data_IF_629154146681
#
_entry.id   IF_629154146681
#
_cell.length_a   1.000
_cell.length_b   1.000
_cell.length_c   1.000
_cell.angle_alpha   90.00
_cell.angle_beta   90.00
_cell.angle_gamma   90.00
#
_symmetry.space_group_name_H-M   'P 1'
#
loop_
_entity.id
_entity.type
_entity.pdbx_description
1 polymer ?
#
# COMPACT_ATOMS: atom_id res chain seq x y z
N UNK A 1 -23.52 1.37 4.80
CA UNK A 1 -23.39 2.74 4.50
C UNK A 1 -22.48 3.27 3.14
N UNK A 2 -22.94 4.24 2.97
CA UNK A 2 -22.93 5.03 1.60
C UNK A 2 -21.30 5.56 1.29
N UNK A 3 -20.68 4.92 0.65
CA UNK A 3 -19.56 5.13 0.53
C UNK A 3 -19.13 6.66 -0.13
N UNK A 4 -18.14 7.06 0.69
CA UNK A 4 -18.39 8.87 0.46
C UNK A 4 -17.05 8.59 -0.57
N UNK A 5 -17.14 9.91 -1.47
CA UNK A 5 -15.53 9.82 -2.52
C UNK A 5 -14.74 10.41 -1.64
N UNK A 6 -13.53 9.94 -1.48
CA UNK A 6 -12.11 10.40 -1.29
C UNK A 6 -11.59 12.06 -1.62
N UNK A 7 -11.48 12.40 -1.28
CA UNK A 7 -10.77 13.98 -1.26
C UNK A 7 -9.31 13.58 -1.54
N UNK A 8 -9.57 14.86 -2.21
CA UNK A 8 -7.71 14.62 -3.12
C UNK A 8 -6.89 14.65 -1.78
N UNK A 9 -6.93 15.18 -0.74
CA UNK A 9 -6.04 14.56 0.60
C UNK A 9 -5.87 13.04 1.01
N UNK A 10 -7.09 12.58 1.17
CA UNK A 10 -7.25 11.46 1.32
C UNK A 10 -5.99 10.21 0.23
N UNK A 11 -6.29 10.60 -1.35
CA UNK A 11 -5.71 9.89 -2.16
C UNK A 11 -4.45 10.50 -2.44
N UNK A 12 -3.78 11.41 -2.30
CA UNK A 12 -2.40 12.13 -1.70
C UNK A 12 -1.40 10.94 -0.64
N UNK A 13 -2.68 10.69 0.54
CA UNK A 13 -1.97 10.10 1.55
C UNK A 13 -2.20 8.33 1.69
N UNK A 14 -2.92 8.21 0.47
CA UNK A 14 -2.69 6.85 0.13
C UNK A 14 -1.16 6.38 -0.76
N UNK A 15 -1.32 7.38 -1.57
CA UNK A 15 -0.27 7.33 -2.89
C UNK A 15 0.93 7.07 -1.93
N UNK A 16 1.75 8.35 -1.25
CA UNK A 16 1.97 8.02 -0.09
C UNK A 16 2.52 7.17 0.81
N UNK A 17 1.34 6.24 1.75
CA UNK A 17 1.32 5.10 2.09
C UNK A 17 1.66 3.75 1.25
N UNK A 18 1.27 3.88 -0.16
CA UNK A 18 1.52 2.79 -0.77
C UNK A 18 3.27 2.85 -1.59
N UNK A 19 3.70 4.04 -1.38
CA UNK A 19 4.98 4.09 -1.63
C UNK A 19 5.99 3.74 -0.36
N UNK A 20 5.52 4.15 1.10
CA UNK A 20 5.93 3.44 2.13
C UNK A 20 5.78 1.83 2.43
N UNK A 21 5.22 1.03 1.73
CA UNK A 21 4.48 -0.35 1.88
C UNK A 21 6.20 -0.74 1.11
N UNK A 22 6.30 -0.07 -0.06
CA UNK A 22 7.10 -0.73 -1.20
C UNK A 22 8.71 -0.18 -0.94
N UNK A 23 8.39 0.49 -0.04
CA UNK A 23 10.03 1.07 0.76
C UNK A 23 10.21 -0.08 1.57
N UNK A 24 9.19 -0.77 2.45
CA UNK A 24 9.02 -1.36 3.32
C UNK A 24 9.61 -2.81 3.03
N UNK A 25 9.27 -3.23 2.39
CA UNK A 25 8.98 -4.51 1.06
C UNK A 25 10.46 -4.30 0.97
N UNK A 26 11.27 -3.81 0.46
CA UNK A 26 12.47 -3.59 -0.76
C UNK A 26 13.76 -3.40 1.13
N UNK A 27 13.13 -3.08 2.64
CA UNK A 27 13.63 -3.44 3.69
C UNK A 27 13.88 -4.89 3.96
N UNK A 28 12.97 -4.93 4.12
CA UNK A 28 12.99 -6.75 4.35
C UNK A 28 13.46 -7.43 3.65
N UNK A 29 13.16 -7.26 2.21
CA UNK A 29 14.05 -8.12 1.58
C UNK A 29 15.97 -8.19 1.43
N UNK A 30 15.77 -7.14 1.72
CA UNK A 30 17.70 -7.01 2.00
C UNK A 30 18.11 -7.19 3.25
N UNK A 31 17.54 -6.97 4.66
CA UNK A 31 17.40 -8.11 5.62
C UNK A 31 17.34 -9.46 5.76
N UNK A 32 16.58 -10.26 4.48
CA UNK A 32 16.45 -11.41 4.59
C UNK A 32 17.42 -11.61 3.46
N UNK A 33 18.39 -11.21 2.44
CA UNK A 33 19.28 -11.59 1.97
C UNK A 33 20.68 -11.16 2.52
N UNK A 34 20.70 -10.63 3.58
CA UNK A 34 21.80 -10.24 4.30
C UNK A 34 21.63 -10.35 5.66
N UNK A 35 21.09 -10.45 6.27
CA UNK A 35 21.11 -11.03 7.63
C UNK A 35 21.24 -12.24 7.77
N UNK A 36 21.98 -11.79 9.44
CA UNK A 36 22.90 -13.40 9.74
C UNK A 36 21.73 -14.24 11.24
N UNK A 37 20.63 -13.40 11.42
CA UNK A 37 19.95 -13.48 12.51
C UNK A 37 18.55 -14.33 12.10
N UNK A 38 18.59 -16.05 12.48
CA UNK A 38 17.55 -16.69 11.63
C UNK A 38 16.14 -16.05 12.25
N UNK A 39 16.05 -15.56 13.42
CA UNK A 39 14.86 -15.23 13.94
C UNK A 39 14.18 -13.67 13.22
N UNK A 40 15.09 -12.93 12.66
CA UNK A 40 15.22 -11.84 12.04
C UNK A 40 14.23 -11.68 11.00
N UNK A 41 15.53 -12.89 10.22
CA UNK A 41 15.51 -13.22 8.46
C UNK A 41 13.62 -13.52 8.30
N UNK A 42 13.26 -14.62 9.23
CA UNK A 42 11.93 -15.30 9.27
C UNK A 42 11.11 -14.05 9.59
N UNK A 43 11.02 -12.98 10.38
CA UNK A 43 10.12 -12.16 10.54
C UNK A 43 10.18 -11.18 9.48
N UNK A 44 11.37 -10.85 9.25
CA UNK A 44 11.54 -10.10 7.70
C UNK A 44 10.48 -10.45 6.31
N UNK A 45 10.72 -12.01 6.51
CA UNK A 45 10.10 -12.58 5.21
C UNK A 45 8.73 -12.60 5.58
N UNK A 46 8.11 -12.59 6.36
CA UNK A 46 6.72 -12.63 6.88
C UNK A 46 6.54 -11.68 6.73
N UNK A 47 7.13 -10.35 7.15
CA UNK A 47 6.77 -8.68 6.64
C UNK A 47 6.33 -8.44 5.44
N UNK A 48 7.25 -8.99 4.86
CA UNK A 48 7.40 -8.99 2.80
C UNK A 48 5.80 -9.33 2.67
N UNK A 49 5.19 -10.05 3.07
CA UNK A 49 3.75 -11.01 3.06
C UNK A 49 2.59 -9.67 2.98
N UNK A 50 3.12 -9.56 4.39
CA UNK A 50 1.80 -8.82 4.86
C UNK A 50 2.13 -7.06 4.63
N UNK A 51 3.77 -6.42 4.11
CA UNK A 51 3.20 -5.50 3.27
C UNK A 51 2.53 -5.29 1.80
N UNK A 52 2.81 -7.05 1.46
CA UNK A 52 2.09 -6.65 -0.10
C UNK A 52 0.83 -6.93 -0.07
N UNK A 53 0.15 -7.56 1.20
CA UNK A 53 -1.48 -7.46 1.52
C UNK A 53 -2.05 -6.11 1.51
N UNK A 54 -1.03 -5.03 2.31
CA UNK A 54 -1.71 -3.62 2.49
C UNK A 54 -1.20 -3.02 1.63
N UNK A 55 -0.49 -3.41 0.54
CA UNK A 55 -0.02 -2.44 -1.03
C UNK A 55 -1.50 -2.57 -1.81
N UNK A 56 -1.82 -4.35 -1.72
CA UNK A 56 -2.66 -4.61 -2.40
C UNK A 56 -4.65 -3.57 -2.12
N UNK A 57 -4.57 -3.99 -0.82
CA UNK A 57 -6.04 -3.15 0.18
C UNK A 57 -5.37 -1.70 -0.87
N UNK A 58 -4.56 -1.09 -0.37
CA UNK A 58 -4.56 0.33 -0.74
C UNK A 58 -5.00 0.76 -2.17
N UNK A 59 -4.32 -0.11 -3.40
CA UNK A 59 -4.26 -0.14 -4.43
C UNK A 59 -5.81 -0.92 -4.97
N UNK A 60 -6.36 -1.76 -4.35
CA UNK A 60 -8.10 -1.73 -4.25
C UNK A 60 -9.07 -0.57 -3.86
N UNK A 61 -8.75 0.20 -2.60
CA UNK A 61 -9.14 1.36 -2.03
C UNK A 61 -9.33 2.47 -3.19
N UNK A 62 -8.01 2.88 -3.71
CA UNK A 62 -7.78 3.70 -5.29
C UNK A 62 -8.98 3.13 -6.63
N UNK A 63 -8.61 2.37 -6.91
CA UNK A 63 -9.56 1.54 -8.19
C UNK A 63 -10.83 1.58 -7.54
N UNK A 64 -11.14 1.37 -6.35
CA UNK A 64 -12.51 1.43 -6.21
C UNK A 64 -13.41 2.71 -6.24
N UNK A 65 -12.70 3.78 -6.16
CA UNK A 65 -12.49 5.47 -6.17
C UNK A 65 -12.31 6.00 -7.49
N UNK A 66 -11.66 5.30 -8.53
CA UNK A 66 -11.68 5.86 -9.72
C UNK A 66 -13.19 5.31 -10.47
N UNK A 67 -13.58 4.64 -10.44
CA UNK A 67 -14.76 4.31 -10.86
C UNK A 67 -15.76 5.28 -10.07
N UNK A 68 -15.74 5.76 -9.48
CA UNK A 68 -16.49 7.18 -8.64
C UNK A 68 -16.18 8.65 -9.28
N UNK A 69 -15.11 8.65 -9.53
CA UNK A 69 -14.99 10.24 -10.60
C UNK A 69 -15.97 10.71 -11.27
N UNK A 70 -16.73 11.59 -11.54
CA UNK A 70 -17.05 12.13 -11.88
C UNK A 70 -16.42 12.09 -13.66
N UNK A 71 -17.23 11.39 -14.61
CA UNK A 71 -16.46 11.24 -15.87
C UNK A 71 -17.05 12.11 -17.01
N UNK A 72 -17.65 13.27 -16.61
CA UNK A 72 -18.14 14.35 -17.18
C UNK A 72 -17.39 15.77 -16.44
N UNK A 73 -17.11 17.07 -16.83
CA UNK A 73 -17.50 18.22 -16.54
C UNK A 73 -19.17 18.39 -16.00
N UNK A 74 -18.86 18.82 -14.34
CA UNK A 74 -20.07 19.64 -14.25
C UNK A 74 -20.54 20.99 -14.92
N UNK A 75 -21.22 21.45 -15.45
CA UNK A 75 -21.43 22.45 -15.93
C UNK A 75 -21.60 23.50 -15.17
#
# INVERSE_FOLDING_TARGET
MMIQPMTAKELEYIADSMSNEDAQIKQCAALVATGTTPALTSLASQMIQTHQQHYDSLLHAISHHQQMAPTQPQQ
#
